data_IF_922209259813
#
_entry.id   IF_922209259813
#
_cell.length_a   1.000
_cell.length_b   1.000
_cell.length_c   1.000
_cell.angle_alpha   90.00
_cell.angle_beta   90.00
_cell.angle_gamma   90.00
#
_symmetry.space_group_name_H-M   'P 1'
#
loop_
_entity.id
_entity.type
_entity.pdbx_description
1 polymer ?
#
# COMPACT_ATOMS: atom_id res chain seq x y z
N UNK A 1 -2.69 -26.67 -11.19
CA UNK A 1 -3.09 -25.15 -10.69
C UNK A 1 -3.67 -24.32 -11.73
N UNK A 2 -4.41 -23.22 -11.50
CA UNK A 2 -5.60 -23.15 -12.39
C UNK A 2 -4.85 -21.70 -13.02
N UNK A 3 -4.78 -21.23 -14.34
CA UNK A 3 -4.07 -20.41 -14.28
C UNK A 3 -5.09 -18.85 -14.44
N UNK A 4 -4.67 -18.18 -12.95
CA UNK A 4 -5.08 -16.99 -13.03
C UNK A 4 -4.86 -16.14 -14.23
N UNK A 5 -5.61 -15.24 -15.14
CA UNK A 5 -5.16 -13.90 -15.45
C UNK A 5 -5.63 -12.82 -14.34
N UNK A 6 -4.99 -11.81 -14.54
CA UNK A 6 -5.12 -10.15 -14.70
C UNK A 6 -6.41 -10.48 -15.17
N UNK A 7 -7.46 -9.82 -15.07
CA UNK A 7 -8.75 -9.40 -15.53
C UNK A 7 -8.37 -8.13 -16.96
N UNK A 8 -8.82 -7.88 -17.85
CA UNK A 8 -8.42 -6.58 -18.66
C UNK A 8 -9.79 -5.68 -17.79
N UNK A 9 -9.49 -4.48 -18.48
CA UNK A 9 -10.55 -3.83 -18.13
C UNK A 9 -11.99 -4.59 -18.82
N UNK A 10 -13.11 -3.84 -18.34
CA UNK A 10 -14.20 -4.75 -18.96
C UNK A 10 -14.34 -3.63 -20.51
N UNK A 11 -15.12 -4.68 -21.48
CA UNK A 11 -14.96 -4.06 -23.08
C UNK A 11 -15.43 -2.76 -22.49
N UNK A 12 -15.08 -1.53 -23.54
CA UNK A 12 -15.26 -0.21 -24.01
C UNK A 12 -14.97 0.55 -22.56
N UNK A 13 -14.76 0.17 -21.31
CA UNK A 13 -13.90 1.12 -20.47
C UNK A 13 -12.87 1.62 -20.83
N UNK A 14 -11.64 1.24 -21.26
CA UNK A 14 -10.17 1.14 -21.86
C UNK A 14 -10.74 2.32 -22.84
N UNK A 15 -11.24 2.48 -23.80
CA UNK A 15 -11.75 3.06 -25.08
C UNK A 15 -12.22 4.87 -24.33
N UNK A 16 -13.20 4.43 -23.55
CA UNK A 16 -13.95 5.71 -22.84
C UNK A 16 -13.03 6.28 -22.29
N UNK A 17 -12.55 5.47 -21.37
CA UNK A 17 -10.96 6.00 -20.49
C UNK A 17 -9.93 7.12 -21.32
N UNK A 18 -9.45 6.64 -22.43
CA UNK A 18 -8.32 7.07 -22.87
C UNK A 18 -9.10 8.00 -23.49
N UNK A 19 -10.83 8.40 -24.43
CA UNK A 19 -11.34 9.42 -24.70
C UNK A 19 -11.33 10.59 -23.68
N UNK A 20 -11.64 10.51 -22.62
CA UNK A 20 -11.50 11.37 -21.68
C UNK A 20 -10.01 11.88 -21.13
N UNK A 21 -9.15 11.07 -21.08
CA UNK A 21 -8.05 11.18 -20.61
C UNK A 21 -7.39 12.16 -21.90
N UNK A 22 -7.51 11.92 -22.99
CA UNK A 22 -7.33 12.77 -24.15
C UNK A 22 -7.85 14.03 -24.62
N UNK A 23 -9.16 14.40 -24.33
CA UNK A 23 -10.28 15.43 -24.40
C UNK A 23 -9.55 16.65 -23.88
N UNK A 24 -8.90 17.19 -24.84
CA UNK A 24 -8.31 19.01 -24.81
C UNK A 24 -9.36 19.63 -24.25
N UNK A 25 -10.73 19.47 -24.90
CA UNK A 25 -11.79 20.00 -24.65
C UNK A 25 -12.35 20.26 -23.44
N UNK A 26 -12.01 19.40 -22.62
CA UNK A 26 -12.99 19.23 -21.03
C UNK A 26 -11.76 19.60 -20.08
N UNK A 27 -11.87 20.52 -19.53
CA UNK A 27 -11.31 21.04 -18.29
C UNK A 27 -10.81 20.03 -17.46
N UNK A 28 -9.54 19.86 -17.14
CA UNK A 28 -9.66 19.31 -15.54
C UNK A 28 -10.92 18.93 -14.80
N UNK A 29 -10.96 20.53 -14.17
CA UNK A 29 -12.14 21.01 -12.89
C UNK A 29 -12.86 20.25 -13.25
N UNK A 30 -13.77 20.77 -14.84
CA UNK A 30 -14.81 20.50 -15.26
C UNK A 30 -14.92 18.81 -15.04
N UNK A 31 -13.56 17.81 -15.39
CA UNK A 31 -13.92 16.45 -15.55
C UNK A 31 -13.87 15.88 -13.62
N UNK A 32 -13.37 16.72 -12.99
CA UNK A 32 -12.99 16.30 -11.56
C UNK A 32 -14.65 16.66 -11.07
N UNK A 33 -15.39 17.95 -11.33
CA UNK A 33 -16.65 18.01 -10.91
C UNK A 33 -17.22 17.00 -11.63
N UNK A 34 -17.74 16.61 -12.62
CA UNK A 34 -18.49 15.50 -13.23
C UNK A 34 -17.77 14.15 -12.35
N UNK A 35 -17.04 13.85 -12.40
CA UNK A 35 -16.54 12.57 -11.77
C UNK A 35 -17.29 12.37 -10.15
N UNK A 36 -17.38 13.21 -8.98
CA UNK A 36 -17.18 13.54 -8.16
C UNK A 36 -19.14 13.36 -8.03
N UNK A 37 -19.72 14.13 -8.87
CA UNK A 37 -21.16 13.85 -9.15
C UNK A 37 -21.25 12.70 -9.22
N UNK A 38 -20.84 11.76 -10.07
CA UNK A 38 -20.96 10.73 -10.78
C UNK A 38 -20.71 9.54 -9.44
N UNK A 39 -19.61 9.92 -8.34
CA UNK A 39 -19.13 9.10 -6.71
C UNK A 39 -20.74 8.52 -6.46
N UNK A 40 -21.27 9.68 -6.43
CA UNK A 40 -22.61 10.00 -5.52
C UNK A 40 -23.17 8.75 -5.53
N UNK A 41 -23.94 7.97 -6.73
CA UNK A 41 -24.36 6.51 -6.79
C UNK A 41 -23.75 5.71 -5.67
N UNK A 42 -22.45 6.23 -5.24
CA UNK A 42 -22.00 4.94 -4.32
C UNK A 42 -22.85 4.90 -2.77
N UNK A 43 -23.26 5.91 -2.71
CA UNK A 43 -23.66 6.30 -1.26
C UNK A 43 -25.01 6.44 -1.18
N UNK A 44 -25.99 6.12 -2.28
CA UNK A 44 -27.34 5.21 -2.51
C UNK A 44 -27.35 3.77 -1.56
N UNK A 45 -28.28 3.87 -0.72
CA UNK A 45 -28.41 2.61 0.01
C UNK A 45 -28.78 1.50 -0.69
N UNK A 46 -29.85 1.29 -1.73
CA UNK A 46 -29.86 0.59 -2.92
C UNK A 46 -28.91 -0.09 -3.61
N UNK A 47 -27.72 0.64 -3.51
CA UNK A 47 -26.28 0.08 -4.27
C UNK A 47 -25.36 0.00 -3.13
N UNK A 48 -25.79 0.06 -1.98
CA UNK A 48 -24.89 -0.37 -0.76
C UNK A 48 -23.93 -1.55 -0.88
N UNK A 49 -24.21 -2.69 -1.25
CA UNK A 49 -23.28 -3.77 -1.82
C UNK A 49 -22.15 -3.23 -2.81
N UNK A 50 -22.36 -2.48 -3.63
CA UNK A 50 -21.38 -1.68 -5.02
C UNK A 50 -20.41 -0.83 -4.11
N UNK A 51 -20.88 -0.55 -3.58
CA UNK A 51 -19.58 0.42 -2.59
C UNK A 51 -18.82 -0.25 -1.20
N UNK A 52 -19.02 -1.55 -0.86
CA UNK A 52 -17.90 -2.59 -0.13
C UNK A 52 -16.95 -2.96 -0.82
N UNK A 53 -15.75 -3.17 -0.32
CA UNK A 53 -15.08 -4.36 -1.22
C UNK A 53 -15.14 -5.58 -1.04
N UNK A 54 -15.02 -6.18 -2.21
CA UNK A 54 -14.79 -7.86 -2.40
C UNK A 54 -14.52 -8.52 -0.94
N UNK A 55 -13.40 -7.98 0.08
CA UNK A 55 -12.93 -8.67 1.38
C UNK A 55 -13.99 -8.50 2.23
N UNK A 56 -15.05 -8.33 2.14
CA UNK A 56 -15.83 -8.10 3.70
C UNK A 56 -16.95 -8.94 3.43
N UNK A 57 -17.48 -9.83 2.66
CA UNK A 57 -18.07 -11.01 1.70
C UNK A 57 -18.06 -12.07 2.68
N UNK A 58 -16.60 -11.99 2.79
CA UNK A 58 -16.53 -13.91 3.59
C UNK A 58 -17.49 -13.98 4.80
N UNK A 59 -18.27 -14.98 4.84
CA UNK A 59 -19.09 -15.73 5.76
C UNK A 59 -18.62 -16.24 6.75
N UNK A 60 -17.56 -16.45 7.34
CA UNK A 60 -16.74 -16.81 8.20
C UNK A 60 -17.30 -15.39 9.19
N UNK A 61 -18.28 -15.67 10.25
CA UNK A 61 -18.27 -14.62 11.75
C UNK A 61 -17.29 -15.01 12.46
N UNK A 62 -15.98 -14.52 12.35
CA UNK A 62 -14.64 -14.00 13.11
C UNK A 62 -15.52 -12.84 13.62
N UNK A 63 -16.15 -12.93 14.84
CA UNK A 63 -16.82 -11.87 15.87
C UNK A 63 -16.56 -10.91 16.33
N UNK A 64 -14.88 -10.47 15.79
CA UNK A 64 -14.30 -9.33 16.29
C UNK A 64 -13.89 -8.75 14.63
N UNK A 65 -13.95 -8.33 13.88
CA UNK A 65 -13.76 -7.52 12.54
C UNK A 65 -14.30 -6.32 13.20
N UNK A 66 -13.77 -5.26 13.97
CA UNK A 66 -14.06 -4.11 13.29
C UNK A 66 -14.79 -3.84 11.79
N UNK A 67 -15.91 -3.47 11.61
CA UNK A 67 -15.95 -2.58 10.37
C UNK A 67 -15.22 -1.47 9.84
N UNK A 68 -14.46 -1.86 9.41
CA UNK A 68 -13.33 -1.13 8.16
C UNK A 68 -14.11 0.02 7.21
N UNK A 69 -14.23 0.95 8.08
CA UNK A 69 -14.50 2.31 7.23
C UNK A 69 -14.41 2.46 5.49
N UNK A 70 -14.04 1.21 5.15
CA UNK A 70 -13.23 1.28 3.85
C UNK A 70 -14.34 1.12 2.85
N UNK A 71 -14.60 1.69 1.55
CA UNK A 71 -15.79 1.77 0.97
C UNK A 71 -14.83 2.09 -0.63
N UNK A 72 -15.64 1.52 -1.73
CA UNK A 72 -15.09 1.77 -3.00
C UNK A 72 -14.91 3.44 -3.38
N UNK A 73 -16.12 4.27 -2.56
CA UNK A 73 -15.71 5.71 -3.06
C UNK A 73 -15.15 6.31 -2.20
N UNK A 74 -14.54 5.89 -0.80
CA UNK A 74 -13.16 6.40 -0.11
C UNK A 74 -11.86 5.83 -1.14
N UNK A 75 -11.97 4.71 -1.63
CA UNK A 75 -10.83 4.25 -2.62
C UNK A 75 -10.81 5.47 -3.73
N UNK A 76 -11.89 5.97 -4.74
CA UNK A 76 -11.35 6.83 -4.98
C UNK A 76 -11.13 8.56 -4.78
N UNK A 77 -12.03 8.48 -3.37
CA UNK A 77 -11.23 9.82 -2.60
C UNK A 77 -10.18 9.52 -2.37
N UNK A 78 -9.63 8.60 -1.69
CA UNK A 78 -7.86 8.56 -1.14
C UNK A 78 -7.13 8.58 -2.07
N UNK A 79 -7.87 8.14 -3.90
CA UNK A 79 -6.54 8.65 -4.74
C UNK A 79 -6.67 9.77 -5.07
N UNK A 80 -7.70 10.59 -5.19
CA UNK A 80 -7.84 12.40 -5.05
C UNK A 80 -6.89 12.56 -4.54
N UNK A 81 -7.01 12.87 -3.03
CA UNK A 81 -6.01 13.04 -2.15
C UNK A 81 -4.78 13.18 -2.15
N UNK A 82 -4.28 11.54 -2.46
CA UNK A 82 -3.03 11.29 -2.97
C UNK A 82 -2.69 12.27 -3.89
N UNK A 83 -3.13 12.09 -4.76
CA UNK A 83 -2.84 12.85 -6.06
C UNK A 83 -2.36 14.21 -5.77
N UNK A 84 -3.69 15.32 -4.79
CA UNK A 84 -3.15 16.72 -4.39
C UNK A 84 -1.78 16.78 -3.57
N UNK A 85 -1.66 15.81 -2.80
CA UNK A 85 -0.76 16.00 -1.63
C UNK A 85 0.93 15.37 -2.48
N UNK A 86 0.74 14.84 -4.11
CA UNK A 86 2.27 14.59 -4.76
C UNK A 86 1.61 15.82 -5.82
N UNK A 87 0.81 16.99 -5.78
CA UNK A 87 0.77 17.81 -6.79
C UNK A 87 0.73 17.08 -8.37
N UNK A 88 -0.23 16.24 -8.87
CA UNK A 88 -0.23 15.49 -9.46
C UNK A 88 -1.35 15.64 -10.43
N UNK A 89 -1.16 16.23 -11.09
CA UNK A 89 -2.66 17.19 -12.11
C UNK A 89 -3.67 15.78 -13.08
N UNK A 90 -1.78 15.26 -13.77
CA UNK A 90 -2.21 13.97 -14.14
C UNK A 90 -3.24 12.92 -13.60
N UNK A 91 -3.03 12.79 -12.31
CA UNK A 91 -3.30 11.60 -11.46
C UNK A 91 -5.03 11.53 -11.61
N UNK A 92 -4.97 13.35 -11.37
CA UNK A 92 -6.76 13.54 -10.97
C UNK A 92 -7.35 13.34 -12.52
N UNK A 93 -6.48 13.83 -13.01
CA UNK A 93 -7.69 13.73 -14.69
C UNK A 93 -7.80 11.86 -14.97
N UNK A 94 -6.89 11.35 -14.76
CA UNK A 94 -6.73 9.95 -14.85
C UNK A 94 -8.05 9.32 -14.17
N UNK A 95 -7.96 9.42 -13.32
CA UNK A 95 -9.08 9.19 -11.81
C UNK A 95 -10.20 9.42 -12.27
N UNK A 96 -10.67 11.03 -12.82
CA UNK A 96 -12.17 11.47 -13.19
C UNK A 96 -12.25 11.26 -13.95
N UNK A 97 -11.73 11.31 -15.42
CA UNK A 97 -11.35 10.23 -16.86
C UNK A 97 -12.33 8.63 -16.63
N UNK A 98 -11.83 8.12 -15.72
CA UNK A 98 -12.04 6.53 -15.47
C UNK A 98 -13.98 6.63 -15.02
N UNK A 99 -13.67 7.72 -13.62
CA UNK A 99 -15.47 7.78 -13.16
C UNK A 99 -16.28 8.22 -14.38
N UNK A 100 -16.04 9.10 -15.32
CA UNK A 100 -16.95 9.80 -16.24
C UNK A 100 -17.12 8.42 -17.66
N UNK A 101 -15.96 7.90 -17.55
CA UNK A 101 -15.74 6.28 -18.44
C UNK A 101 -17.30 5.34 -17.91
N UNK A 102 -16.67 5.45 -17.23
CA UNK A 102 -18.03 4.31 -15.82
C UNK A 102 -19.31 4.94 -16.35
N UNK A 103 -19.66 5.95 -16.32
CA UNK A 103 -21.08 7.03 -16.20
C UNK A 103 -21.38 6.94 -18.32
N UNK A 104 -20.27 6.76 -18.81
CA UNK A 104 -20.92 6.95 -19.88
C UNK A 104 -21.36 5.94 -20.47
N UNK A 105 -20.67 4.46 -20.36
CA UNK A 105 -21.16 3.40 -20.51
C UNK A 105 -22.08 2.88 -20.07
N UNK A 106 -22.46 3.08 -18.65
CA UNK A 106 -23.91 2.69 -18.23
C UNK A 106 -25.01 3.35 -19.04
N UNK A 107 -24.68 4.37 -19.37
CA UNK A 107 -25.65 5.70 -20.47
C UNK A 107 -25.58 4.99 -21.75
N UNK A 108 -24.76 4.27 -22.12
CA UNK A 108 -24.97 3.81 -23.40
C UNK A 108 -25.13 2.24 -23.97
N UNK A 109 -25.61 1.27 -23.05
CA UNK A 109 -26.15 0.10 -22.90
C UNK A 109 -27.70 0.61 -22.59
N UNK A 110 -28.55 0.64 -23.77
CA UNK A 110 -30.30 0.56 -24.29
C UNK A 110 -30.67 0.06 -22.77
N UNK A 111 -31.54 0.88 -22.00
CA UNK A 111 -32.19 0.00 -20.86
C UNK A 111 -33.48 -0.25 -21.41
N UNK A 112 -33.21 -2.20 -21.77
CA UNK A 112 -34.55 -2.82 -21.68
C UNK A 112 -35.23 -2.57 -20.62
N UNK A 113 -37.07 -2.65 -20.36
CA UNK A 113 -37.80 -2.00 -20.05
C UNK A 113 -37.45 -3.73 -18.61
N UNK A 114 -36.42 -4.20 -18.98
CA UNK A 114 -36.49 -5.62 -17.58
C UNK A 114 -35.21 -5.46 -16.80
N UNK A 115 -33.94 -4.80 -17.76
CA UNK A 115 -32.67 -4.15 -16.88
C UNK A 115 -32.31 -3.39 -16.00
N UNK A 116 -31.43 -3.79 -15.09
CA UNK A 116 -30.86 -2.65 -14.12
C UNK A 116 -30.69 -1.21 -14.90
N UNK A 117 -31.27 -0.71 -13.76
CA UNK A 117 -30.84 0.49 -13.75
C UNK A 117 -30.05 1.61 -14.23
N UNK A 118 -29.83 2.69 -14.94
CA UNK A 118 -28.62 2.97 -15.40
C UNK A 118 -27.59 3.35 -14.33
N UNK A 119 -28.40 4.17 -13.09
CA UNK A 119 -27.27 4.06 -11.74
C UNK A 119 -26.62 3.04 -11.03
N UNK A 120 -27.57 1.71 -10.95
CA UNK A 120 -27.05 0.40 -10.71
C UNK A 120 -26.14 -0.27 -11.59
N UNK A 121 -26.02 0.25 -12.39
CA UNK A 121 -24.84 -0.01 -14.13
C UNK A 121 -23.70 0.30 -13.40
N UNK A 122 -23.91 1.39 -13.12
CA UNK A 122 -22.72 2.74 -12.51
C UNK A 122 -22.30 2.14 -11.84
N UNK A 123 -22.84 2.10 -10.47
CA UNK A 123 -22.07 1.72 -9.07
C UNK A 123 -21.43 0.52 -9.41
N UNK A 124 -22.32 -0.76 -9.96
CA UNK A 124 -21.21 -2.01 -10.46
C UNK A 124 -19.93 -1.47 -11.05
N UNK A 125 -20.09 -0.83 -12.10
CA UNK A 125 -18.91 -0.26 -12.84
C UNK A 125 -17.93 0.61 -11.98
N UNK A 126 -17.91 1.28 -11.23
CA UNK A 126 -17.12 1.37 -10.09
C UNK A 126 -16.72 0.98 -9.43
N UNK A 127 -17.56 0.13 -8.57
CA UNK A 127 -16.99 -0.99 -7.89
C UNK A 127 -15.87 -1.72 -8.30
N UNK A 128 -16.06 -2.03 -9.46
CA UNK A 128 -15.20 -2.98 -10.52
C UNK A 128 -13.60 -2.33 -10.73
N UNK A 129 -13.87 -0.97 -11.34
CA UNK A 129 -13.22 0.06 -11.54
C UNK A 129 -12.34 0.20 -9.93
N UNK A 130 -12.51 0.87 -9.07
CA UNK A 130 -12.06 1.38 -7.94
C UNK A 130 -11.33 0.06 -7.72
N UNK A 131 -12.14 -1.56 -7.33
CA UNK A 131 -11.38 -2.41 -7.06
C UNK A 131 -9.87 -2.49 -7.65
N UNK A 132 -9.78 -2.79 -9.19
CA UNK A 132 -9.20 -2.97 -9.97
C UNK A 132 -7.50 -2.54 -9.79
N UNK A 133 -7.96 -0.79 -9.85
CA UNK A 133 -6.92 0.33 -9.84
C UNK A 133 -6.37 -0.08 -8.40
N UNK A 134 -7.21 -0.51 -7.08
CA UNK A 134 -6.46 -0.69 -5.87
C UNK A 134 -5.39 -1.97 -5.99
N UNK A 135 -5.93 -3.46 -6.81
CA UNK A 135 -5.11 -4.22 -7.15
C UNK A 135 -4.04 -3.91 -7.67
N UNK A 136 -4.24 -2.87 -9.35
CA UNK A 136 -3.21 -2.47 -9.85
C UNK A 136 -1.73 -1.83 -9.62
N UNK A 137 -2.27 -0.74 -8.48
CA UNK A 137 -1.34 -0.27 -7.57
C UNK A 137 -0.60 -0.99 -6.69
N UNK A 138 -1.03 -2.23 -5.99
CA UNK A 138 -0.36 -3.25 -5.25
C UNK A 138 0.78 -4.43 -6.08
N UNK A 139 0.28 -4.50 -6.82
CA UNK A 139 0.97 -5.62 -7.48
C UNK A 139 2.13 -5.39 -7.82
N UNK A 140 2.96 -4.67 -7.94
CA UNK A 140 3.87 -3.91 -7.71
C UNK A 140 4.85 -4.87 -6.52
N UNK A 141 4.40 -4.64 -6.04
CA UNK A 141 4.91 -5.02 -4.04
C UNK A 141 4.38 -6.40 -3.50
N UNK A 142 3.72 -7.16 -4.36
CA UNK A 142 3.80 -8.65 -4.20
C UNK A 142 4.61 -9.59 -5.24
N UNK A 143 4.86 -10.30 -3.71
CA UNK A 143 5.62 -11.47 -4.78
C UNK A 143 4.04 -12.42 -5.67
N UNK A 144 5.38 -13.24 -6.82
CA UNK A 144 4.28 -14.19 -7.82
C UNK A 144 5.24 -15.75 -7.37
N UNK A 145 3.87 -16.35 -6.67
CA UNK A 145 3.97 -17.42 -6.38
C UNK A 145 3.61 -18.04 -4.38
N UNK A 146 3.90 -19.48 -4.28
CA UNK A 146 4.01 -19.29 -3.04
C UNK A 146 5.09 -19.14 -2.39
N UNK A 147 4.95 -18.35 -1.38
CA UNK A 147 5.65 -17.59 -0.29
C UNK A 147 7.31 -18.28 0.04
N UNK A 148 7.34 -19.90 -0.05
CA UNK A 148 8.51 -20.06 0.24
C UNK A 148 9.61 -20.04 -0.29
N UNK A 149 9.72 -19.30 -1.89
CA UNK A 149 10.64 -19.40 -2.70
C UNK A 149 11.52 -18.03 -2.81
N UNK A 150 11.04 -17.24 -2.18
CA UNK A 150 11.32 -15.67 -2.40
C UNK A 150 12.23 -15.56 -1.29
N UNK A 151 11.13 -15.82 -0.01
CA UNK A 151 11.93 -15.32 1.33
C UNK A 151 12.94 -16.25 1.03
N UNK A 152 13.02 -17.62 1.05
CA UNK A 152 13.94 -17.91 1.01
C UNK A 152 15.67 -17.39 0.05
N UNK A 153 15.19 -16.99 -0.73
CA UNK A 153 15.99 -15.93 -1.35
C UNK A 153 16.44 -14.40 -1.00
N UNK A 154 15.73 -14.13 -0.28
CA UNK A 154 15.80 -12.80 0.68
C UNK A 154 16.31 -13.47 1.58
N UNK A 155 15.99 -14.29 2.02
CA UNK A 155 17.31 -14.91 3.76
C UNK A 155 18.61 -15.72 3.03
N UNK A 156 18.46 -16.57 1.82
CA UNK A 156 20.07 -16.50 1.19
C UNK A 156 20.81 -15.54 0.66
N UNK A 157 20.37 -14.50 0.67
CA UNK A 157 21.46 -13.39 -0.35
C UNK A 157 21.70 -12.73 1.22
N UNK A 158 20.58 -12.86 2.48
CA UNK A 158 20.67 -11.99 3.42
C UNK A 158 22.06 -13.21 4.54
N UNK A 159 22.45 -14.40 3.92
CA UNK A 159 23.46 -15.36 4.02
C UNK A 159 24.46 -15.18 3.83
N UNK A 160 24.54 -14.11 2.89
CA UNK A 160 26.35 -13.68 2.19
C UNK A 160 26.72 -12.34 2.83
N UNK A 161 27.40 -12.81 4.18
CA UNK A 161 27.26 -11.39 4.64
C UNK A 161 28.73 -10.50 3.86
N UNK A 162 29.72 -10.79 3.27
CA UNK A 162 29.95 -10.04 2.00
C UNK A 162 29.93 -8.96 1.31
N UNK A 163 28.68 -9.28 0.75
CA UNK A 163 27.32 -8.61 0.17
C UNK A 163 27.31 -7.34 0.74
N UNK A 164 27.20 -7.67 2.09
CA UNK A 164 26.10 -6.40 2.83
C UNK A 164 27.01 -6.16 4.01
N UNK A 165 28.35 -6.54 4.38
CA UNK A 165 29.00 -6.27 5.52
C UNK A 165 29.70 -4.04 5.04
N UNK A 166 28.82 -3.80 4.23
CA UNK A 166 29.58 -2.35 3.49
C UNK A 166 27.93 -1.55 3.27
N UNK A 167 26.80 -1.86 3.96
CA UNK A 167 25.84 -1.19 3.32
C UNK A 167 25.14 -0.47 5.09
N UNK A 168 25.41 1.37 4.74
CA UNK A 168 24.70 1.57 5.83
C UNK A 168 23.57 1.87 5.54
N UNK A 169 22.37 1.60 6.82
CA UNK A 169 21.08 2.08 6.89
C UNK A 169 20.80 3.76 6.10
N UNK A 170 20.21 3.22 5.06
CA UNK A 170 19.49 4.64 4.34
C UNK A 170 18.96 5.81 5.55
N UNK A 171 18.58 5.69 6.51
CA UNK A 171 17.90 6.91 7.54
C UNK A 171 18.89 7.06 8.67
N UNK A 172 19.32 5.76 8.72
CA UNK A 172 20.23 6.28 10.67
C UNK A 172 21.71 6.41 10.45
N UNK A 173 22.08 5.93 9.03
CA UNK A 173 23.80 5.69 9.02
C UNK A 173 24.59 4.75 8.97
N UNK A 174 23.75 3.82 9.85
CA UNK A 174 24.52 2.74 10.68
C UNK A 174 24.24 1.61 9.90
N UNK A 175 25.81 0.98 10.35
CA UNK A 175 25.23 -0.47 9.52
C UNK A 175 24.59 -1.47 10.40
N UNK A 176 24.90 -1.39 11.90
CA UNK A 176 23.99 -2.34 12.64
C UNK A 176 23.23 -0.98 13.75
N UNK A 177 22.52 -1.46 14.62
CA UNK A 177 21.79 -0.89 15.52
C UNK A 177 21.55 -1.61 16.73
N UNK A 178 21.91 -1.75 18.11
CA UNK A 178 20.95 -2.14 18.73
C UNK A 178 19.49 -1.86 18.76
N UNK A 179 18.80 -2.71 19.35
CA UNK A 179 17.48 -2.70 19.07
C UNK A 179 16.54 -1.52 19.92
N UNK A 180 17.51 -1.24 20.90
CA UNK A 180 17.66 -0.09 21.78
C UNK A 180 17.29 1.03 20.84
N UNK A 181 18.11 1.41 20.42
CA UNK A 181 18.27 2.83 19.90
C UNK A 181 17.77 3.01 18.66
N UNK A 182 16.92 2.40 18.07
CA UNK A 182 16.07 2.71 17.36
C UNK A 182 16.22 3.41 15.98
N UNK A 183 15.77 2.55 15.07
CA UNK A 183 15.42 2.98 13.10
C UNK A 183 14.00 3.38 13.21
N UNK A 184 14.08 3.68 12.09
CA UNK A 184 12.66 4.29 11.58
C UNK A 184 11.79 2.58 12.11
N UNK A 185 10.22 2.95 12.93
CA UNK A 185 9.87 1.42 12.78
C UNK A 185 9.91 0.38 13.53
N UNK A 186 11.21 0.77 14.89
CA UNK A 186 11.30 -0.05 15.78
C UNK A 186 10.30 0.10 16.76
N UNK A 187 9.25 -0.75 16.58
CA UNK A 187 8.46 -1.05 17.54
C UNK A 187 8.88 -2.62 18.40
N UNK A 188 8.89 -2.05 19.61
CA UNK A 188 9.60 -2.83 20.80
C UNK A 188 9.79 -4.30 20.63
N UNK A 189 10.53 -4.71 19.26
CA UNK A 189 11.15 -6.07 19.90
C UNK A 189 11.46 -5.92 21.04
N UNK A 190 11.02 -7.20 21.85
CA UNK A 190 11.15 -7.49 23.14
C UNK A 190 12.39 -8.34 23.42
N UNK A 191 12.81 -8.94 22.05
CA UNK A 191 14.31 -10.00 22.09
C UNK A 191 15.44 -9.74 22.16
N UNK A 192 15.71 -8.06 22.41
CA UNK A 192 17.27 -7.68 22.56
C UNK A 192 18.05 -8.20 21.19
N UNK A 193 17.62 -8.18 19.87
CA UNK A 193 18.49 -8.95 19.16
C UNK A 193 18.85 -8.26 17.85
N UNK A 194 20.27 -7.57 17.61
CA UNK A 194 20.84 -6.88 17.07
C UNK A 194 20.28 -6.78 15.29
N UNK A 195 19.70 -6.21 14.58
CA UNK A 195 19.33 -5.79 13.21
C UNK A 195 20.36 -5.65 12.85
N UNK A 196 20.49 -5.83 11.35
CA UNK A 196 21.32 -5.68 10.50
C UNK A 196 20.60 -5.06 9.62
N UNK A 197 21.74 -4.51 8.64
CA UNK A 197 21.26 -3.73 7.58
C UNK A 197 20.97 -4.57 6.47
N UNK A 198 19.61 -4.58 5.30
CA UNK A 198 19.14 -5.78 4.22
C UNK A 198 19.00 -4.92 3.11
N UNK A 199 19.19 -5.08 2.00
CA UNK A 199 18.81 -4.39 0.87
C UNK A 199 17.16 -5.14 0.82
N UNK A 200 16.50 -4.16 0.39
CA UNK A 200 15.13 -4.50 0.50
C UNK A 200 14.51 -3.85 -0.56
N UNK A 201 14.11 -4.98 -1.99
CA UNK A 201 13.36 -4.48 -2.79
C UNK A 201 12.03 -3.89 -2.67
N UNK A 202 12.08 -2.28 -3.53
CA UNK A 202 10.91 -1.76 -3.29
C UNK A 202 9.46 -2.62 -4.13
N UNK A 203 9.96 -2.76 -5.18
CA UNK A 203 9.29 -3.77 -5.89
C UNK A 203 9.49 -5.24 -6.61
N UNK A 204 8.90 -5.81 -5.47
CA UNK A 204 8.60 -7.34 -5.63
C UNK A 204 8.59 -8.51 -7.00
N UNK A 205 8.27 -7.53 -7.93
CA UNK A 205 8.40 -7.67 -9.81
C UNK A 205 9.35 -6.72 -10.25
N UNK A 206 9.40 -7.36 -11.43
CA UNK A 206 10.62 -6.57 -12.23
C UNK A 206 9.27 -5.84 -13.49
N UNK A 207 10.21 -5.04 -13.86
CA UNK A 207 9.04 -4.11 -15.01
C UNK A 207 9.99 -4.22 -16.26
N UNK A 208 8.92 -5.03 -17.40
CA UNK A 208 9.20 -5.51 -18.65
C UNK A 208 8.48 -4.81 -19.64
N UNK A 209 8.67 -3.85 -20.16
CA UNK A 209 8.22 -3.60 -21.77
C UNK A 209 8.42 -4.50 -22.88
N UNK A 210 6.47 -4.82 -22.86
CA UNK A 210 6.42 -5.40 -24.28
C UNK A 210 6.74 -7.25 -23.80
N UNK A 211 6.35 -7.47 -22.95
CA UNK A 211 6.48 -8.75 -22.18
C UNK A 211 4.28 -8.95 -22.40
N UNK A 212 4.38 -9.61 -22.69
CA UNK A 212 2.83 -9.91 -22.64
C UNK A 212 2.57 -10.61 -21.75
N UNK A 213 2.80 -11.03 -20.69
CA UNK A 213 2.66 -11.55 -19.78
C UNK A 213 1.46 -11.12 -18.90
N UNK A 214 0.14 -11.37 -19.21
CA UNK A 214 -1.14 -11.14 -18.22
C UNK A 214 -1.90 -12.22 -16.87
N UNK A 215 -0.35 -13.38 -17.09
CA UNK A 215 -0.41 -14.10 -16.15
C UNK A 215 -0.20 -13.68 -14.80
N UNK A 216 -0.61 -13.71 -13.42
CA UNK A 216 -0.49 -13.33 -12.32
C UNK A 216 0.72 -13.69 -11.72
N UNK A 217 0.94 -15.12 -11.75
CA UNK A 217 2.20 -15.77 -11.36
C UNK A 217 3.52 -15.48 -12.03
N UNK A 218 3.31 -14.28 -13.06
CA UNK A 218 4.41 -13.72 -13.84
C UNK A 218 5.19 -13.13 -12.93
N UNK A 219 6.69 -13.26 -13.04
CA UNK A 219 7.79 -12.46 -11.83
C UNK A 219 7.26 -11.01 -12.55
N UNK A 220 6.64 -10.44 -13.42
CA UNK A 220 6.83 -9.00 -14.17
C UNK A 220 5.65 -8.41 -13.86
N UNK A 221 5.51 -7.43 -13.64
CA UNK A 221 4.43 -6.29 -13.87
C UNK A 221 3.20 -6.35 -14.81
N UNK A 222 1.95 -6.60 -14.80
CA UNK A 222 1.53 -7.10 -15.55
C UNK A 222 1.46 -5.49 -16.83
N UNK A 223 0.79 -5.87 -17.87
CA UNK A 223 0.58 -4.57 -18.85
C UNK A 223 -0.25 -3.46 -17.99
N UNK A 224 -1.53 -3.97 -17.60
CA UNK A 224 -2.46 -3.18 -17.22
C UNK A 224 -2.00 -2.31 -15.67
N UNK A 225 -1.28 -3.03 -14.62
CA UNK A 225 -0.93 -2.57 -14.00
C UNK A 225 0.28 -1.17 -13.91
N UNK A 226 1.15 -1.57 -15.55
CA UNK A 226 1.71 -0.88 -15.57
C UNK A 226 1.41 0.50 -16.34
N UNK A 227 0.28 0.66 -17.18
CA UNK A 227 -0.76 1.49 -17.58
C UNK A 227 -1.24 2.50 -16.22
N UNK A 228 -1.83 1.82 -15.39
CA UNK A 228 -2.66 2.23 -14.31
C UNK A 228 -1.16 3.07 -13.39
N UNK A 229 0.15 2.74 -13.47
CA UNK A 229 1.39 3.33 -12.68
C UNK A 229 1.62 4.54 -13.28
N UNK A 230 1.57 4.17 -14.48
CA UNK A 230 2.09 5.16 -16.02
C UNK A 230 1.07 6.97 -15.70
N UNK A 231 -0.35 6.44 -15.69
CA UNK A 231 -1.21 7.18 -15.46
C UNK A 231 -1.38 7.74 -14.03
N UNK A 232 -1.41 6.98 -13.18
CA UNK A 232 -1.56 7.44 -12.04
C UNK A 232 -0.14 7.82 -11.48
N UNK A 233 0.77 7.38 -11.29
CA UNK A 233 1.70 7.61 -10.58
C UNK A 233 3.21 8.19 -11.41
N UNK A 234 2.96 8.39 -12.45
CA UNK A 234 3.51 9.05 -13.33
C UNK A 234 4.79 8.16 -13.76
N UNK A 235 4.88 6.95 -13.63
CA UNK A 235 5.79 6.12 -13.03
C UNK A 235 6.65 5.82 -15.09
N UNK A 236 7.45 6.15 -15.33
CA UNK A 236 8.18 6.41 -16.25
C UNK A 236 8.96 5.08 -16.59
N UNK A 237 9.55 4.59 -15.73
CA UNK A 237 10.74 3.11 -16.23
C UNK A 237 10.20 2.10 -16.88
N UNK A 238 11.05 1.87 -17.85
CA UNK A 238 10.86 1.35 -18.67
C UNK A 238 11.01 -0.74 -19.06
N UNK A 239 12.47 -0.53 -18.01
CA UNK A 239 12.87 -2.36 -17.66
C UNK A 239 13.68 -1.58 -16.13
N UNK A 240 13.02 -2.84 -14.96
CA UNK A 240 14.04 -2.47 -14.20
C UNK A 240 13.26 -4.18 -13.36
N UNK A 241 14.79 -4.92 -13.23
CA UNK A 241 14.84 -6.32 -12.08
C UNK A 241 14.48 -5.87 -10.80
N UNK A 242 14.38 -6.79 -10.15
CA UNK A 242 13.97 -7.21 -8.78
C UNK A 242 15.29 -6.63 -7.55
N UNK A 243 16.62 -7.18 -8.12
CA UNK A 243 17.66 -7.08 -7.97
C UNK A 243 18.32 -5.85 -8.24
N UNK A 244 18.31 -5.15 -8.57
CA UNK A 244 19.00 -3.55 -9.61
C UNK A 244 19.22 -2.60 -7.94
N UNK A 245 19.61 -2.18 -8.02
CA UNK A 245 20.70 -0.93 -7.00
C UNK A 245 18.91 -0.08 -7.12
N UNK A 246 19.17 0.21 -8.39
CA UNK A 246 17.66 1.58 -8.33
C UNK A 246 16.08 0.97 -7.81
N UNK A 247 15.98 -0.43 -7.91
CA UNK A 247 15.28 -0.60 -6.62
C UNK A 247 14.81 -0.95 -5.82
N UNK A 248 16.29 -1.16 -4.92
CA UNK A 248 17.20 -1.91 -3.44
C UNK A 248 16.94 -0.15 -2.48
N UNK A 249 16.11 -0.73 -1.23
CA UNK A 249 16.56 0.70 -0.72
C UNK A 249 17.01 -0.55 0.84
N UNK A 250 18.06 0.07 1.33
CA UNK A 250 19.56 -0.41 2.51
C UNK A 250 18.39 0.11 4.41
N UNK A 251 18.52 -0.97 4.28
CA UNK A 251 17.49 -0.42 5.75
C UNK A 251 17.60 -1.73 6.63
N UNK A 252 17.53 -1.51 8.29
CA UNK A 252 17.20 -2.32 9.07
C UNK A 252 16.00 -3.37 8.40
N UNK A 253 16.31 -4.61 9.26
CA UNK A 253 15.30 -6.06 8.86
C UNK A 253 14.15 -5.32 9.97
N UNK A 254 13.96 -5.12 10.72
CA UNK A 254 12.56 -4.55 11.73
C UNK A 254 11.85 -3.14 10.42
N UNK A 255 12.57 -2.17 10.42
CA UNK A 255 11.66 -1.08 9.86
C UNK A 255 11.83 -1.59 8.03
N UNK A 256 12.29 -2.65 8.02
CA UNK A 256 11.42 -3.37 6.31
C UNK A 256 10.61 -3.68 6.41
N UNK A 257 9.95 -4.47 7.41
CA UNK A 257 9.09 -5.12 7.56
C UNK A 257 7.61 -4.32 7.76
N UNK A 258 7.97 -2.49 8.35
CA UNK A 258 6.62 -1.85 8.52
C UNK A 258 6.70 -1.13 7.33
N UNK A 259 7.96 -1.42 6.38
CA UNK A 259 7.90 -0.54 4.91
C UNK A 259 6.98 -1.25 4.00
N UNK A 260 7.20 -2.74 3.59
CA UNK A 260 6.80 -3.60 3.03
C UNK A 260 5.33 -3.85 3.23
N UNK A 261 4.55 -3.31 4.60
CA UNK A 261 3.49 -3.28 5.24
C UNK A 261 2.76 -2.05 4.76
N UNK A 262 3.52 -1.09 4.03
CA UNK A 262 3.08 0.48 3.99
C UNK A 262 2.84 1.11 5.28
N UNK A 263 3.09 1.16 6.54
CA UNK A 263 3.28 1.62 7.53
C UNK A 263 3.92 2.87 7.94
N UNK A 264 4.77 2.81 7.01
CA UNK A 264 5.91 4.38 6.45
C UNK A 264 5.58 3.92 5.43
N UNK A 265 6.08 5.32 4.67
CA UNK A 265 6.83 5.54 3.18
C UNK A 265 7.73 7.00 3.32
N UNK A 266 8.31 7.24 2.09
CA UNK A 266 9.07 8.42 1.80
C UNK A 266 7.98 9.16 1.08
N UNK A 267 7.53 10.49 1.62
CA UNK A 267 6.44 11.18 1.19
C UNK A 267 6.97 11.81 -0.08
N UNK A 268 6.44 12.72 -1.02
CA UNK A 268 6.69 13.87 -2.05
C UNK A 268 8.27 14.44 -2.06
N UNK A 269 9.50 14.31 -2.83
CA UNK A 269 10.67 14.88 -2.32
C UNK A 269 9.98 16.56 -2.25
N UNK A 270 10.93 16.83 -1.20
CA UNK A 270 11.07 18.59 -1.35
C UNK A 270 11.55 19.07 -2.17
N UNK A 271 11.78 20.24 -1.72
CA UNK A 271 12.83 21.14 -3.16
C UNK A 271 14.01 20.83 -3.37
N UNK A 272 14.39 19.54 -2.63
CA UNK A 272 15.58 18.97 -2.80
C UNK A 272 15.03 17.36 -3.30
N UNK A 273 15.29 16.88 -4.46
CA UNK A 273 15.26 15.75 -5.10
C UNK A 273 15.50 14.41 -4.18
N UNK A 274 16.44 15.00 -3.49
CA UNK A 274 16.97 13.82 -2.27
C UNK A 274 16.65 13.88 -1.17
N UNK A 275 15.93 14.95 -0.67
CA UNK A 275 15.63 14.88 0.73
C UNK A 275 13.95 14.33 0.49
N UNK A 276 13.85 13.04 1.75
CA UNK A 276 12.13 12.53 1.64
C UNK A 276 11.71 13.08 3.48
N UNK A 277 10.44 13.22 3.30
CA UNK A 277 10.06 13.16 4.41
C UNK A 277 9.74 11.94 4.92
N UNK A 278 9.92 11.00 5.77
CA UNK A 278 9.45 9.91 5.96
C UNK A 278 8.04 10.20 6.92
N UNK A 279 6.97 9.57 6.21
CA UNK A 279 5.77 9.59 6.75
C UNK A 279 5.12 8.33 7.30
N UNK A 280 4.62 8.41 8.36
CA UNK A 280 4.04 7.10 9.41
C UNK A 280 3.02 6.97 9.12
N UNK A 281 2.04 6.02 8.81
CA UNK A 281 0.30 5.51 8.58
C UNK A 281 0.19 4.94 9.87
N UNK A 282 0.92 4.90 11.35
CA UNK A 282 0.16 4.11 12.52
C UNK A 282 -0.77 4.79 13.07
N UNK A 283 -1.86 3.85 13.26
CA UNK A 283 -2.95 4.77 13.98
C UNK A 283 -2.60 5.83 15.81
N UNK A 284 -1.74 5.28 16.09
CA UNK A 284 -1.03 5.98 17.31
C UNK A 284 -0.18 7.72 16.70
N UNK A 285 -0.40 8.96 17.14
CA UNK A 285 0.35 9.81 16.44
C UNK A 285 1.21 10.31 17.52
N UNK A 286 2.14 9.21 16.95
CA UNK A 286 3.39 9.72 17.38
C UNK A 286 4.12 10.66 16.38
N UNK A 287 3.90 11.78 16.46
CA UNK A 287 4.33 12.90 15.78
C UNK A 287 6.35 13.04 15.56
N UNK A 288 6.88 12.24 14.88
CA UNK A 288 8.30 12.32 14.84
C UNK A 288 8.24 11.96 13.37
N UNK A 289 8.01 13.36 12.81
CA UNK A 289 8.33 13.60 11.20
C UNK A 289 9.48 13.67 11.22
N UNK A 290 10.67 12.90 10.97
CA UNK A 290 12.29 12.87 10.68
C UNK A 290 11.96 13.04 8.82
N UNK A 291 13.07 13.51 8.46
CA UNK A 291 13.69 14.31 7.26
C UNK A 291 14.96 13.24 6.82
N UNK A 292 14.88 12.11 5.95
CA UNK A 292 15.45 11.74 5.42
C UNK A 292 16.42 11.99 4.21
N UNK A 293 17.70 12.16 4.31
CA UNK A 293 18.09 12.62 3.22
C UNK A 293 18.84 11.29 2.45
N UNK A 294 18.45 10.88 0.91
CA UNK A 294 18.91 9.47 0.31
C UNK A 294 20.58 10.33 -0.04
N UNK A 295 21.80 10.15 0.36
CA UNK A 295 23.14 10.83 0.28
C UNK A 295 23.70 10.59 -1.13
N UNK A 296 24.32 11.73 -1.20
CA UNK A 296 24.57 11.32 -2.76
C UNK A 296 26.06 10.93 -2.50
N UNK A 297 25.99 9.38 -3.07
CA UNK A 297 27.25 8.29 -3.17
C UNK A 297 28.04 8.98 -4.25
N UNK A 298 28.32 10.11 -4.62
CA UNK A 298 29.06 10.43 -5.71
C UNK A 298 29.41 11.97 -5.46
N UNK A 299 30.70 12.75 -5.16
CA UNK A 299 31.13 13.39 -4.94
C UNK A 299 32.67 13.28 -4.99
N UNK A 300 32.73 12.21 -4.77
CA UNK A 300 34.60 12.10 -4.64
C UNK A 300 35.10 10.78 -4.54
N UNK A 301 35.10 9.87 -5.94
CA UNK A 301 36.30 9.53 -6.79
C UNK A 301 35.47 8.31 -8.14
N UNK A 302 35.65 8.99 -8.78
CA UNK A 302 35.59 8.92 -10.14
C UNK A 302 35.44 7.15 -10.76
N UNK A 303 36.33 6.44 -9.85
CA UNK A 303 36.69 5.42 -9.75
C UNK A 303 35.68 3.96 -9.19
N UNK A 304 34.69 4.83 -7.65
CA UNK A 304 33.64 3.94 -7.17
C UNK A 304 32.67 3.55 -7.40
N UNK A 305 32.41 3.10 -8.15
CA UNK A 305 31.00 2.66 -8.46
C UNK A 305 29.92 2.99 -7.55
N UNK A 306 29.29 4.23 -8.27
CA UNK A 306 28.59 5.20 -7.39
C UNK A 306 27.24 4.41 -6.83
N UNK A 307 27.11 3.90 -5.68
CA UNK A 307 25.53 2.65 -5.53
C UNK A 307 24.83 3.55 -6.23
N UNK A 308 23.74 2.43 -6.78
CA UNK A 308 23.05 3.26 -8.38
C UNK A 308 22.07 3.54 -7.07
N UNK A 309 21.26 5.00 -6.78
CA UNK A 309 20.21 5.30 -5.62
C UNK A 309 18.86 4.47 -6.18
N UNK A 310 18.02 4.28 -5.27
CA UNK A 310 16.21 4.07 -5.70
C UNK A 310 15.99 4.97 -6.61
N UNK A 311 15.62 4.29 -7.53
CA UNK A 311 14.39 5.21 -8.55
C UNK A 311 13.86 6.04 -7.58
N UNK A 312 13.34 7.40 -7.89
CA UNK A 312 12.42 8.01 -6.76
C UNK A 312 10.96 8.14 -7.61
N UNK A 313 10.79 7.43 -8.81
CA UNK A 313 9.45 7.12 -9.56
C UNK A 313 8.85 5.66 -9.04
N UNK A 314 10.05 4.87 -7.98
CA UNK A 314 9.46 3.73 -7.49
C UNK A 314 8.86 4.04 -6.03
N UNK A 315 10.25 4.89 -5.42
CA UNK A 315 9.52 5.04 -4.08
C UNK A 315 8.58 5.99 -4.10
N UNK A 316 7.93 7.14 -5.15
CA UNK A 316 6.46 7.94 -5.16
C UNK A 316 5.91 6.33 -5.60
N UNK A 317 5.83 5.38 -6.07
CA UNK A 317 4.42 4.67 -6.00
C UNK A 317 4.70 3.69 -5.08
N UNK A 318 5.43 3.67 -4.14
CA UNK A 318 5.06 3.18 -2.73
C UNK A 318 4.22 4.06 -1.94
N UNK A 319 4.70 5.41 -1.50
CA UNK A 319 4.54 6.26 -1.21
C UNK A 319 2.93 6.37 -1.58
N UNK A 320 2.75 7.06 -2.98
CA UNK A 320 1.17 6.94 -3.24
C UNK A 320 0.29 5.95 -2.65
N UNK A 321 1.07 4.30 -2.93
CA UNK A 321 -0.20 3.51 -2.58
C UNK A 321 -0.09 3.37 -0.86
N UNK A 322 0.71 3.73 -0.07
CA UNK A 322 0.72 3.96 1.51
C UNK A 322 -0.17 4.66 1.41
N UNK A 323 -0.32 5.85 0.91
CA UNK A 323 -1.43 7.03 1.00
C UNK A 323 -2.58 6.75 0.70
N UNK A 324 -2.74 6.28 -0.29
CA UNK A 324 -4.17 5.64 -0.67
C UNK A 324 -4.76 4.43 0.17
N UNK A 325 -3.37 3.18 0.60
CA UNK A 325 -4.19 2.39 1.83
C UNK A 325 -4.56 3.29 2.98
N UNK A 326 -3.86 3.87 3.52
CA UNK A 326 -4.32 4.79 4.68
C UNK A 326 -5.53 5.71 4.71
N UNK A 327 -5.81 6.79 3.91
CA UNK A 327 -7.12 7.17 3.52
C UNK A 327 -8.20 6.71 3.20
N UNK A 328 -8.39 5.65 2.57
CA UNK A 328 -8.99 4.41 1.77
C UNK A 328 -9.30 4.04 3.48
N UNK A 329 -8.65 3.52 4.00
CA UNK A 329 -8.95 2.60 5.44
C UNK A 329 -8.84 1.01 4.69
N UNK A 330 -8.14 0.99 3.97
CA UNK A 330 -7.67 -0.12 3.22
C UNK A 330 -6.88 -0.78 3.86
N UNK A 331 -6.10 -0.39 4.28
CA UNK A 331 -4.66 -0.68 5.06
C UNK A 331 -4.99 -2.20 6.49
N UNK A 332 -6.15 -1.92 6.78
CA UNK A 332 -6.29 -2.80 7.80
C UNK A 332 -7.18 -4.06 7.16
N UNK A 333 -7.98 -4.12 6.46
CA UNK A 333 -8.16 -5.31 5.08
C UNK A 333 -6.93 -6.33 4.52
N UNK A 334 -5.60 -5.25 4.37
CA UNK A 334 -4.54 -6.29 3.66
C UNK A 334 -2.95 -6.62 4.83
N UNK A 335 -3.49 -6.03 5.67
CA UNK A 335 -2.58 -6.28 6.69
C UNK A 335 -3.16 -5.87 8.31
N UNK A 336 -4.27 -7.30 9.15
CA UNK A 336 -5.01 -6.86 10.03
C UNK A 336 -4.37 -6.83 11.42
N UNK A 337 -3.07 -6.91 11.41
CA UNK A 337 -2.14 -7.42 12.71
C UNK A 337 -1.75 -6.86 13.64
N UNK A 338 -2.64 -5.46 13.21
CA UNK A 338 -2.20 -4.29 14.54
C UNK A 338 -3.39 -3.91 15.11
N UNK A 339 -4.61 -4.61 14.81
CA UNK A 339 -5.30 -5.16 15.90
C UNK A 339 -5.34 -5.86 17.03
N UNK A 340 -4.39 -5.83 17.65
CA UNK A 340 -4.09 -6.33 19.32
C UNK A 340 -4.88 -5.91 20.35
N UNK A 341 -6.20 -6.25 20.67
CA UNK A 341 -7.50 -6.01 20.78
C UNK A 341 -6.72 -5.66 22.68
N UNK A 342 -5.78 -6.00 23.16
CA UNK A 342 -5.25 -5.51 24.45
C UNK A 342 -4.76 -3.97 24.35
N UNK A 343 -4.08 -3.58 23.28
CA UNK A 343 -3.68 -2.41 23.57
C UNK A 343 -4.69 -1.11 23.17
N UNK A 344 -6.02 -1.31 22.84
CA UNK A 344 -6.93 -0.24 22.57
C UNK A 344 -7.01 0.55 23.94
N UNK A 345 -7.08 1.76 23.92
CA UNK A 345 -7.33 2.46 25.24
C UNK A 345 -8.70 2.24 25.58
N UNK A 346 -9.00 1.38 26.57
CA UNK A 346 -10.18 1.28 27.22
C UNK A 346 -11.15 2.89 27.53
N UNK A 347 -11.73 3.11 27.11
CA UNK A 347 -12.72 4.58 26.85
C UNK A 347 -12.32 5.33 28.28
N UNK A 348 -11.26 6.38 28.27
CA UNK A 348 -11.27 6.96 29.45
C UNK A 348 -12.49 7.45 29.90
N UNK A 349 -12.70 7.37 30.72
CA UNK A 349 -14.00 7.93 31.49
C UNK A 349 -13.68 9.61 31.92
N UNK A 350 -14.11 10.33 31.84
CA UNK A 350 -13.99 11.78 32.03
C UNK A 350 -13.62 12.28 33.25
N UNK A 351 -12.94 13.31 33.52
CA UNK A 351 -12.43 14.12 34.19
C UNK A 351 -11.42 13.16 35.23
N UNK A 352 -10.19 13.76 35.27
CA UNK A 352 -9.89 14.82 36.17
C UNK A 352 -8.21 15.40 36.22
N UNK A 353 -8.28 16.78 36.50
CA UNK A 353 -7.51 17.50 36.21
C UNK A 353 -6.10 17.06 37.43
N UNK A 354 -4.82 17.28 36.25
CA UNK A 354 -3.42 17.14 37.04
C UNK A 354 -3.15 17.81 37.88
N UNK A 355 -3.69 18.02 39.55
CA UNK A 355 -2.58 18.14 40.01
C UNK A 355 -1.51 17.66 40.85
N UNK A 356 -0.25 17.90 40.90
CA UNK A 356 0.73 16.77 41.84
C UNK A 356 0.72 17.05 42.64
N UNK A 357 0.68 16.11 44.08
CA UNK A 357 1.53 15.65 45.55
C UNK A 357 1.98 13.98 45.11
N UNK A 358 3.02 13.73 46.04
CA UNK A 358 3.30 12.85 46.34
C UNK A 358 3.06 12.23 47.33
N UNK A 359 2.67 10.93 47.59
CA UNK A 359 3.97 9.83 48.30
C UNK A 359 3.52 8.68 48.97
N UNK A 360 4.61 7.76 49.03
CA UNK A 360 4.41 6.79 49.53
C UNK A 360 3.39 5.22 49.79
N UNK A 361 4.09 3.82 48.87
CA UNK A 361 4.39 2.72 50.19
C UNK A 361 2.56 2.29 50.58
N UNK A 362 2.61 0.88 49.74
CA UNK A 362 2.69 -0.34 50.74
C UNK A 362 2.53 -1.74 49.43
N UNK A 363 2.94 -2.51 49.77
CA UNK A 363 3.50 -3.67 48.89
C UNK A 363 2.46 -4.49 49.57
N UNK A 364 1.89 -5.43 48.62
CA UNK A 364 0.71 -6.49 49.30
C UNK A 364 0.90 -7.54 48.00
N UNK A 365 1.85 -8.64 48.47
CA UNK A 365 1.77 -9.48 47.35
C UNK A 365 0.82 -10.53 47.03
N UNK A 366 0.30 -11.04 45.83
CA UNK A 366 -0.15 -11.84 45.45
C UNK A 366 0.37 -12.86 44.77
N UNK A 367 -0.08 -14.32 44.67
CA UNK A 367 0.45 -15.30 43.95
C UNK A 367 0.04 -15.48 42.27
N UNK A 368 1.38 -15.39 41.51
CA UNK A 368 0.91 -15.74 39.86
C UNK A 368 0.29 -17.05 39.87
N UNK A 369 -0.81 -16.60 39.29
CA UNK A 369 -1.15 -18.35 38.13
C UNK A 369 0.10 -18.72 37.05
N UNK A 370 0.46 -20.29 37.31
CA UNK A 370 1.06 -20.35 35.88
C UNK A 370 0.44 -20.27 34.71
N UNK A 371 1.18 -19.39 33.80
CA UNK A 371 0.33 -19.64 32.51
C UNK A 371 0.95 -20.39 31.37
N UNK A 372 0.06 -20.91 31.09
CA UNK A 372 0.68 -21.98 29.95
C UNK A 372 1.20 -21.69 28.41
N UNK A 373 2.69 -21.77 27.86
CA UNK A 373 2.77 -21.04 27.05
C UNK A 373 1.40 -21.19 25.52
N UNK A 374 1.27 -19.79 25.12
CA UNK A 374 0.28 -19.73 24.24
C UNK A 374 0.70 -19.84 22.99
N UNK A 375 0.64 -20.85 22.22
CA UNK A 375 1.33 -20.84 20.76
C UNK A 375 0.63 -20.10 19.72
N UNK A 376 1.80 -19.11 18.99
CA UNK A 376 1.10 -18.42 18.18
C UNK A 376 0.15 -18.75 16.98
N UNK A 377 -1.16 -17.94 17.08
CA UNK A 377 -1.87 -18.24 15.85
C UNK A 377 -1.64 -17.28 14.77
N UNK A 378 -0.35 -16.16 14.76
CA UNK A 378 -0.36 -15.38 13.60
C UNK A 378 0.40 -15.93 12.75
N UNK A 379 0.63 -16.95 12.74
CA UNK A 379 1.46 -17.53 11.38
C UNK A 379 0.81 -18.48 10.54
N UNK A 380 -0.84 -18.83 11.31
CA UNK A 380 -1.98 -19.19 10.66
C UNK A 380 -2.49 -18.68 9.52
N UNK A 381 -3.24 -17.10 10.94
CA UNK A 381 -4.33 -15.95 9.56
C UNK A 381 -3.00 -15.82 8.68
N UNK A 382 -1.82 -15.49 8.85
CA UNK A 382 -0.74 -14.78 7.73
C UNK A 382 -1.50 -15.36 6.58
N UNK A 383 -1.48 -16.92 6.82
CA UNK A 383 -1.39 -17.83 5.36
C UNK A 383 -2.56 -17.61 4.76
N UNK A 384 -3.98 -17.72 5.43
CA UNK A 384 -5.27 -17.52 4.88
C UNK A 384 -5.90 -16.24 4.12
N UNK A 385 -5.26 -15.03 4.94
CA UNK A 385 -5.61 -13.89 4.14
C UNK A 385 -4.48 -14.15 3.20
N UNK A 386 -3.48 -13.90 2.61
CA UNK A 386 -2.68 -13.92 1.72
C UNK A 386 -2.94 -15.11 0.51
N UNK A 387 -3.16 -16.38 1.08
CA UNK A 387 -4.09 -17.08 -0.22
C UNK A 387 -5.28 -16.40 -0.43
N UNK A 388 -6.50 -15.58 0.19
CA UNK A 388 -7.61 -15.20 -0.17
C UNK A 388 -7.56 -14.04 -0.84
N UNK A 389 -6.21 -13.20 -0.74
CA UNK A 389 -6.07 -11.74 -1.76
C UNK A 389 -5.63 -12.53 -2.90
N UNK A 390 -5.33 -14.03 -2.83
CA UNK A 390 -4.83 -14.69 -4.40
C UNK A 390 -6.12 -15.54 -4.48
N UNK A 391 -7.14 -15.72 -4.01
CA UNK A 391 -8.71 -16.55 -4.59
C UNK A 391 -9.03 -15.47 -4.84
N UNK A 392 -9.79 -14.22 -4.45
CA UNK A 392 -10.56 -13.07 -4.53
C UNK A 392 -10.22 -12.41 -5.47
N UNK A 393 -8.85 -12.34 -5.66
CA UNK A 393 -8.46 -11.24 -7.28
C UNK A 393 -8.40 -12.45 -8.36
N UNK A 394 -8.76 -13.90 -8.45
CA UNK A 394 -8.85 -14.46 -9.29
C UNK A 394 -10.63 -14.69 -9.68
N UNK A 395 -11.57 -14.38 -8.66
CA UNK A 395 -13.10 -14.22 -9.33
C UNK A 395 -13.30 -12.94 -9.88
#
# INVERSE_FOLDING_TARGET
MAHISVPNYRSGIKEALEGFLHDAKVSDSALLLCAREHLEVLENPAFSRFNTLPCEESPEPSAQRQPHDCTIKRVFEAMFHTADMFNMGRSVRFVSAGICACAQIAKSHDSTAEGPCIQEKMAKLLAELGWMWLVDLMIPFHECGTFHTVMSRVYQLSENPDIFSQSACFACGNADIDEKTGCIGSRHSSSGKRTHVVNIPVFRRAIRTGANSNKWASPYVPSRSLETLRNYCSFEAVTMDVSQPCNQLPMHSSASWDFEEFRWSLGPPRQNPQRYEVVRYSPHPAQCTQDVALADCGAGDVNSSAASRPNSDVLRVHAMMASVLHHSGAHGIFYPEDLNPDELPTAASKSESCSWKSSSTLMVDIPQPESEPCRSLSTGLRRRLRSWVTRTMCL
#
